data_IF_647433048862
#
_entry.id   IF_647433048862
#
_cell.length_a   1.000
_cell.length_b   1.000
_cell.length_c   1.000
_cell.angle_alpha   90.00
_cell.angle_beta   90.00
_cell.angle_gamma   90.00
#
_symmetry.space_group_name_H-M   'P 1'
#
loop_
_entity.id
_entity.type
_entity.pdbx_description
1 polymer ?
#
# COMPACT_ATOMS: atom_id res chain seq x y z
N UNK A 1 -11.78 -7.86 -20.50
CA UNK A 1 -10.73 -6.93 -20.92
C UNK A 1 -11.17 -5.69 -20.91
N UNK A 2 -12.60 -4.69 -20.41
CA UNK A 2 -12.38 -3.21 -20.51
C UNK A 2 -11.87 -2.47 -18.80
N UNK A 3 -12.15 -3.63 -18.25
CA UNK A 3 -11.72 -3.22 -16.77
C UNK A 3 -10.47 -3.03 -16.46
N UNK A 4 -9.33 -3.67 -17.52
CA UNK A 4 -8.16 -3.94 -17.27
C UNK A 4 -7.55 -2.82 -17.97
N UNK A 5 -7.74 -2.38 -19.22
CA UNK A 5 -7.85 -0.94 -20.00
C UNK A 5 -8.10 -0.40 -19.10
N UNK A 6 -8.43 0.08 -18.40
CA UNK A 6 -9.27 1.21 -17.54
C UNK A 6 -7.88 1.45 -15.97
N UNK A 7 -7.50 0.51 -15.51
CA UNK A 7 -6.61 0.19 -14.74
C UNK A 7 -5.28 0.95 -15.10
N UNK A 8 -4.46 -0.07 -16.59
CA UNK A 8 -3.11 -0.05 -17.10
C UNK A 8 -3.68 1.51 -17.65
N UNK A 9 -4.46 2.69 -17.49
CA UNK A 9 -4.54 4.29 -17.72
C UNK A 9 -4.26 5.12 -16.87
N UNK A 10 -4.69 4.38 -15.36
CA UNK A 10 -4.41 5.08 -14.33
C UNK A 10 -2.42 5.44 -14.06
N UNK A 11 -2.35 6.79 -13.68
CA UNK A 11 -0.82 7.42 -13.24
C UNK A 11 -0.97 6.45 -11.69
N UNK A 12 0.29 6.32 -11.77
CA UNK A 12 0.91 5.69 -10.17
C UNK A 12 0.79 6.44 -9.20
N UNK A 13 0.90 8.08 -9.05
CA UNK A 13 0.57 8.96 -8.13
C UNK A 13 -1.10 8.74 -7.92
N UNK A 14 -1.83 8.41 -8.46
CA UNK A 14 -3.42 8.24 -8.44
C UNK A 14 -3.84 7.19 -8.00
N UNK A 15 -2.79 6.34 -7.31
CA UNK A 15 -2.92 4.94 -6.86
C UNK A 15 -2.58 4.91 -5.38
N UNK A 16 -3.72 3.87 -4.99
CA UNK A 16 -3.64 3.88 -3.29
C UNK A 16 -3.15 2.31 -3.45
N UNK A 17 -2.03 1.55 -3.42
CA UNK A 17 -2.84 -0.07 -3.38
C UNK A 17 -3.19 -0.27 -1.58
N UNK A 18 -3.82 -1.63 -1.94
CA UNK A 18 -4.22 -2.35 -0.74
C UNK A 18 -3.65 -3.54 -0.31
N UNK A 19 -2.69 -3.63 0.15
CA UNK A 19 -1.98 -5.10 0.00
C UNK A 19 -2.52 -6.09 1.38
N UNK A 20 -2.78 -7.33 1.09
CA UNK A 20 -3.14 -8.20 1.89
C UNK A 20 -2.61 -9.50 2.25
N UNK A 21 -2.85 -10.48 2.82
CA UNK A 21 -2.16 -11.47 3.06
C UNK A 21 -1.29 -12.73 1.65
N UNK A 22 -2.28 -12.29 0.56
CA UNK A 22 -1.61 -12.84 -0.77
C UNK A 22 -0.46 -12.45 -1.08
N UNK A 23 -0.29 -11.31 -1.17
CA UNK A 23 1.04 -10.37 -1.33
C UNK A 23 2.06 -11.50 -0.20
N UNK A 24 2.16 -11.54 0.89
CA UNK A 24 3.04 -11.81 1.87
C UNK A 24 3.12 -13.19 1.35
N UNK A 25 2.29 -14.32 1.06
CA UNK A 25 1.87 -15.39 0.49
C UNK A 25 2.95 -15.70 -0.63
N UNK A 26 2.98 -14.99 -1.65
CA UNK A 26 3.43 -14.91 -2.74
C UNK A 26 4.83 -14.86 -2.83
N UNK A 27 5.20 -14.08 -1.76
CA UNK A 27 7.00 -13.72 -1.65
C UNK A 27 7.32 -14.64 -0.45
N UNK A 28 6.73 -15.04 0.43
CA UNK A 28 7.27 -16.22 1.73
C UNK A 28 6.36 -17.77 1.59
N UNK A 29 6.25 -17.61 0.59
CA UNK A 29 5.27 -19.62 0.53
C UNK A 29 5.81 -20.08 1.49
N UNK A 30 7.29 -19.99 2.19
CA UNK A 30 7.56 -21.49 3.08
C UNK A 30 6.65 -21.10 4.50
N UNK A 31 6.61 -20.12 4.43
CA UNK A 31 5.76 -19.15 6.01
C UNK A 31 4.44 -19.68 6.03
N UNK A 32 3.80 -20.95 6.35
CA UNK A 32 2.47 -21.10 6.55
C UNK A 32 1.53 -19.91 7.13
N UNK A 33 1.88 -19.38 8.08
CA UNK A 33 1.47 -18.49 9.08
C UNK A 33 1.37 -16.65 7.82
N UNK A 34 2.36 -16.59 6.88
CA UNK A 34 1.67 -15.39 5.78
C UNK A 34 0.47 -16.18 4.64
N UNK A 35 0.66 -17.19 4.87
CA UNK A 35 -0.54 -17.84 3.38
C UNK A 35 -1.60 -16.94 3.80
N UNK A 36 -2.25 -16.86 4.52
CA UNK A 36 -3.79 -16.88 4.90
C UNK A 36 -4.14 -16.23 6.64
N UNK A 37 -4.76 -15.18 6.61
CA UNK A 37 -5.17 -14.67 7.67
C UNK A 37 -5.52 -15.96 8.79
N UNK A 38 -6.27 -16.72 8.30
CA UNK A 38 -6.72 -18.33 8.88
C UNK A 38 -5.36 -19.00 9.74
N UNK A 39 -4.46 -19.10 8.71
CA UNK A 39 -3.20 -19.73 9.07
C UNK A 39 -2.37 -18.60 9.95
N UNK A 40 -2.38 -17.63 9.89
CA UNK A 40 -2.18 -16.49 10.69
C UNK A 40 -2.62 -16.64 11.95
N UNK A 41 -3.44 -16.42 12.64
CA UNK A 41 -4.35 -16.81 13.74
C UNK A 41 -4.15 -18.39 14.23
N UNK A 42 -4.26 -19.18 13.15
CA UNK A 42 -3.70 -20.82 13.61
C UNK A 42 -2.17 -20.74 14.33
N UNK A 43 -1.07 -19.98 13.65
CA UNK A 43 0.76 -19.86 13.84
C UNK A 43 0.35 -18.99 15.36
N UNK A 44 -0.57 -18.13 15.72
CA UNK A 44 -0.56 -17.29 16.89
C UNK A 44 -1.08 -18.34 18.09
N UNK A 45 -1.78 -18.83 17.59
CA UNK A 45 -2.32 -20.20 18.87
C UNK A 45 -1.76 -21.27 19.52
N UNK A 46 -0.53 -21.51 18.34
CA UNK A 46 0.33 -22.39 18.31
C UNK A 46 1.86 -21.53 18.91
N UNK A 47 1.70 -20.63 18.81
CA UNK A 47 2.95 -19.79 19.48
C UNK A 47 2.49 -19.65 20.96
N UNK A 48 1.27 -19.29 21.35
CA UNK A 48 0.78 -18.87 22.69
C UNK A 48 0.84 -20.36 23.39
N UNK A 49 0.58 -21.18 23.19
CA UNK A 49 0.86 -22.38 23.43
C UNK A 49 2.44 -22.65 23.51
N UNK A 50 3.13 -22.71 22.89
CA UNK A 50 4.84 -23.16 23.26
C UNK A 50 5.39 -22.23 23.98
N UNK A 51 4.88 -20.44 24.06
CA UNK A 51 4.84 -19.84 25.34
C UNK A 51 4.27 -19.91 26.10
N UNK A 52 3.68 -20.74 26.91
CA UNK A 52 2.84 -20.73 27.43
C UNK A 52 1.75 -19.85 28.57
N UNK A 53 1.78 -18.91 27.23
CA UNK A 53 1.26 -17.80 27.66
C UNK A 53 -0.68 -17.90 27.74
N UNK A 54 -1.12 -18.95 27.01
CA UNK A 54 -2.65 -18.98 26.58
C UNK A 54 -2.64 -20.89 27.71
N UNK A 55 -3.88 -20.56 28.39
CA UNK A 55 -4.12 -21.87 28.87
C UNK A 55 -4.84 -23.05 27.93
N UNK A 56 -4.44 -24.27 28.29
CA UNK A 56 -4.19 -25.33 27.51
C UNK A 56 -5.53 -25.36 26.61
N UNK A 57 -6.86 -25.38 27.98
CA UNK A 57 -8.47 -25.38 27.99
C UNK A 57 -9.17 -24.00 26.93
N UNK A 58 -8.14 -22.83 26.80
CA UNK A 58 -8.69 -21.81 25.58
C UNK A 58 -7.81 -22.21 24.26
N UNK A 59 -6.81 -22.49 24.58
CA UNK A 59 -5.89 -23.22 23.06
C UNK A 59 -7.02 -23.95 22.81
N UNK A 60 -7.55 -25.07 23.09
CA UNK A 60 -8.40 -25.85 22.37
C UNK A 60 -9.44 -25.03 21.82
N UNK A 61 -10.55 -24.27 22.69
CA UNK A 61 -11.02 -23.40 22.40
C UNK A 61 -11.04 -22.73 20.91
N UNK A 62 -9.53 -22.20 20.60
CA UNK A 62 -9.35 -20.75 19.59
C UNK A 62 -9.85 -22.03 18.41
N UNK A 63 -8.84 -23.14 18.41
CA UNK A 63 -8.77 -24.11 17.52
C UNK A 63 -9.89 -24.85 16.93
N UNK A 64 -11.09 -24.63 17.89
CA UNK A 64 -12.06 -25.01 17.54
C UNK A 64 -12.85 -23.49 16.68
N UNK A 65 -12.91 -22.57 17.78
CA UNK A 65 -13.54 -21.06 16.48
C UNK A 65 -13.24 -21.03 15.28
N UNK A 66 -11.75 -21.30 15.19
CA UNK A 66 -10.43 -20.57 14.29
C UNK A 66 -11.28 -21.51 12.72
N UNK A 67 -11.15 -23.34 13.41
CA UNK A 67 -12.13 -23.90 11.93
C UNK A 67 -13.10 -23.84 11.70
N UNK A 68 -14.45 -23.44 12.50
CA UNK A 68 -15.62 -23.35 12.72
C UNK A 68 -16.12 -22.18 11.89
N UNK A 69 -15.59 -21.00 12.68
CA UNK A 69 -16.53 -19.45 12.49
C UNK A 69 -15.83 -19.26 10.70
N UNK A 70 -16.98 -18.90 10.43
CA UNK A 70 -16.87 -17.75 9.32
C UNK A 70 -15.83 -16.37 9.45
N UNK A 71 -16.08 -15.75 10.15
CA UNK A 71 -15.73 -14.20 11.24
C UNK A 71 -14.07 -14.80 11.75
N UNK A 72 -13.21 -14.62 10.85
CA UNK A 72 -11.73 -14.70 11.62
C UNK A 72 -11.74 -13.35 12.60
N UNK A 73 -11.62 -12.16 12.13
CA UNK A 73 -11.75 -10.58 12.74
C UNK A 73 -12.30 -10.97 14.10
N UNK A 74 -13.17 -11.73 14.02
CA UNK A 74 -13.85 -11.96 15.78
C UNK A 74 -13.27 -12.95 16.60
N UNK A 75 -12.56 -14.15 15.86
CA UNK A 75 -11.83 -14.77 16.61
C UNK A 75 -10.59 -14.08 16.90
N UNK A 76 -9.60 -13.30 15.89
CA UNK A 76 -8.84 -12.57 15.88
C UNK A 76 -8.35 -11.69 17.44
N UNK A 77 -10.66 -10.83 17.45
CA UNK A 77 -10.11 -10.06 18.41
C UNK A 77 -10.56 -10.83 20.23
N UNK A 78 -10.72 -11.67 20.15
CA UNK A 78 -10.93 -12.38 21.14
C UNK A 78 -9.84 -12.82 21.42
N UNK A 79 -9.22 -13.55 20.76
CA UNK A 79 -7.86 -14.26 21.00
C UNK A 79 -6.96 -13.13 21.63
N UNK A 80 -6.79 -12.11 21.08
CA UNK A 80 -6.30 -10.79 21.42
C UNK A 80 -6.70 -10.11 22.83
N UNK A 81 -8.07 -10.28 23.09
CA UNK A 81 -8.28 -9.63 24.23
C UNK A 81 -8.20 -10.62 25.33
N UNK A 82 -8.04 -11.95 25.19
CA UNK A 82 -7.73 -12.72 25.86
C UNK A 82 -5.95 -12.93 26.20
N UNK A 83 -5.00 -12.56 25.45
CA UNK A 83 -3.77 -12.87 25.78
C UNK A 83 -3.07 -11.41 26.17
N UNK A 84 -3.69 -10.17 26.44
CA UNK A 84 -3.27 -8.51 26.33
C UNK A 84 -4.31 -8.54 27.09
N UNK A 85 -4.01 -9.01 28.97
CA UNK A 85 -5.49 -8.35 29.95
C UNK A 85 -4.94 -7.33 30.18
N UNK A 86 -6.08 -6.06 30.25
CA UNK A 86 -5.73 -4.77 30.88
C UNK A 86 -5.40 -4.55 32.37
N UNK A 87 -4.10 -4.71 32.64
CA UNK A 87 -3.52 -3.95 33.89
C UNK A 87 -2.43 -3.29 33.21
N UNK A 88 -3.12 -1.96 34.02
CA UNK A 88 -2.19 -0.38 34.01
C UNK A 88 -1.47 -0.03 33.03
N UNK A 89 -0.73 0.78 32.91
CA UNK A 89 -0.10 1.80 32.15
C UNK A 89 1.26 0.94 31.28
N UNK A 90 1.76 -0.01 31.65
CA UNK A 90 2.65 -0.76 30.81
C UNK A 90 2.30 -1.98 30.27
N UNK A 91 2.09 -1.89 28.78
CA UNK A 91 1.27 -3.52 28.46
C UNK A 91 2.17 -4.35 27.82
N UNK A 92 2.46 -5.33 28.26
CA UNK A 92 3.41 -6.29 27.55
C UNK A 92 2.00 -6.85 26.81
N UNK A 93 2.10 -7.57 25.90
CA UNK A 93 1.49 -8.22 24.99
C UNK A 93 1.34 -9.47 24.19
N UNK A 94 1.31 -10.50 25.29
CA UNK A 94 1.84 -11.66 24.81
C UNK A 94 1.42 -11.96 23.54
N UNK A 95 0.14 -11.58 22.85
CA UNK A 95 -0.31 -11.83 21.51
C UNK A 95 0.93 -11.06 20.44
N UNK A 96 1.55 -10.05 21.23
CA UNK A 96 2.78 -9.57 20.30
C UNK A 96 3.80 -10.55 20.55
N UNK A 97 4.13 -10.90 21.74
CA UNK A 97 5.07 -11.94 21.86
C UNK A 97 5.06 -13.30 20.81
N UNK A 98 4.12 -13.87 20.44
CA UNK A 98 3.85 -14.68 19.73
C UNK A 98 3.70 -14.74 18.20
N UNK A 99 3.54 -13.04 17.93
CA UNK A 99 3.72 -12.63 16.64
C UNK A 99 5.17 -12.60 15.79
N UNK A 100 5.81 -12.02 17.05
CA UNK A 100 7.32 -11.67 16.90
C UNK A 100 7.78 -13.06 16.88
N UNK A 101 7.89 -14.49 17.61
CA UNK A 101 8.18 -15.74 17.66
C UNK A 101 7.21 -15.98 15.89
N UNK A 102 6.20 -15.98 15.65
CA UNK A 102 5.68 -16.14 14.26
C UNK A 102 6.22 -15.46 13.21
N UNK A 103 6.82 -14.48 13.22
CA UNK A 103 7.69 -13.35 12.33
C UNK A 103 8.73 -13.73 12.14
N UNK A 104 9.53 -13.61 13.28
CA UNK A 104 10.91 -13.96 13.51
C UNK A 104 11.83 -13.91 12.29
N UNK A 105 12.90 -13.15 12.24
CA UNK A 105 13.84 -13.51 10.87
C UNK A 105 12.76 -13.51 9.06
N UNK A 106 11.57 -12.77 8.84
CA UNK A 106 11.14 -12.46 7.88
C UNK A 106 12.12 -12.41 6.72
N UNK A 107 12.88 -11.53 6.93
CA UNK A 107 14.13 -11.16 5.87
C UNK A 107 14.65 -12.45 5.20
N UNK A 108 14.85 -13.36 5.94
CA UNK A 108 15.80 -14.43 5.30
C UNK A 108 14.46 -15.28 4.34
N UNK A 109 13.39 -15.35 4.98
CA UNK A 109 12.29 -16.02 4.69
C UNK A 109 11.54 -15.60 3.30
N UNK A 110 12.35 -13.62 2.16
CA UNK A 110 11.76 -13.58 1.53
C UNK A 110 12.52 -14.65 0.10
N UNK A 111 11.61 -15.74 -0.93
CA UNK A 111 12.17 -16.20 -1.32
C UNK A 111 11.53 -15.53 -3.07
N UNK A 112 10.60 -15.01 -3.11
CA UNK A 112 9.80 -14.51 -4.21
C UNK A 112 9.91 -12.94 -4.29
N UNK A 113 10.89 -12.07 -4.69
CA UNK A 113 10.56 -11.09 -4.42
C UNK A 113 9.68 -9.78 -5.82
N UNK A 114 9.29 -10.69 -6.46
CA UNK A 114 8.87 -10.03 -7.94
C UNK A 114 7.27 -8.89 -7.49
N UNK A 115 6.72 -9.91 -6.54
CA UNK A 115 5.56 -8.55 -5.94
C UNK A 115 6.12 -7.07 -5.68
N UNK A 116 6.96 -7.62 -4.26
CA UNK A 116 7.22 -6.25 -3.58
C UNK A 116 8.56 -5.64 -4.43
N UNK A 117 9.23 -5.77 -5.23
CA UNK A 117 10.16 -5.04 -6.42
C UNK A 117 8.88 -3.97 -7.63
N UNK A 118 7.75 -4.82 -7.80
CA UNK A 118 6.77 -3.89 -8.47
C UNK A 118 6.30 -3.33 -8.01
N UNK A 119 5.71 -3.25 -6.56
CA UNK A 119 5.11 -2.53 -5.13
C UNK A 119 5.99 -1.30 -5.28
N UNK A 120 7.42 -1.44 -4.80
CA UNK A 120 8.56 -0.05 -5.19
C UNK A 120 8.66 0.32 -6.15
N UNK A 121 8.46 0.39 -7.37
CA UNK A 121 8.33 0.62 -8.65
C UNK A 121 7.26 1.76 -8.55
N UNK A 122 5.94 1.29 -8.18
CA UNK A 122 4.79 2.30 -8.20
C UNK A 122 5.03 3.20 -7.54
N UNK A 123 5.59 2.72 -5.76
CA UNK A 123 5.70 3.87 -5.06
C UNK A 123 7.09 4.63 -5.21
N UNK A 124 8.08 4.42 -5.82
CA UNK A 124 8.83 5.31 -6.58
C UNK A 124 8.41 6.59 -7.31
N UNK A 125 7.11 6.03 -8.12
CA UNK A 125 6.63 6.84 -8.70
C UNK A 125 5.11 7.45 -8.00
N UNK A 126 4.72 7.63 -6.71
CA UNK A 126 3.78 8.47 -5.81
C UNK A 126 2.92 7.83 -5.57
N UNK A 127 2.63 6.05 -5.81
CA UNK A 127 1.69 5.28 -5.43
C UNK A 127 1.69 5.08 -3.74
N UNK A 128 0.40 5.19 -3.31
CA UNK A 128 0.39 4.75 -1.98
C UNK A 128 0.26 3.35 -1.49
N UNK A 129 0.88 3.17 -0.18
CA UNK A 129 0.31 1.84 0.45
C UNK A 129 0.29 1.68 1.62
N UNK A 130 -1.18 0.60 1.39
CA UNK A 130 -1.66 0.56 2.93
C UNK A 130 -1.69 -1.30 3.19
N UNK A 131 -1.79 -1.42 4.51
CA UNK A 131 -2.37 -3.18 4.32
C UNK A 131 -3.11 -3.19 6.06
N UNK A 132 -3.65 -4.19 6.00
CA UNK A 132 -4.42 -4.85 7.06
C UNK A 132 -3.00 -6.01 7.90
N UNK A 133 -2.01 -6.37 7.08
CA UNK A 133 -1.32 -7.58 7.35
C UNK A 133 -0.51 -6.87 8.94
N UNK A 134 -0.01 -7.53 9.56
CA UNK A 134 0.91 -7.92 10.47
C UNK A 134 2.17 -7.54 10.41
N UNK A 135 2.80 -8.39 8.98
CA UNK A 135 4.31 -8.35 8.99
C UNK A 135 4.39 -6.79 7.88
N UNK A 136 5.50 -6.99 7.84
CA UNK A 136 6.45 -5.48 7.19
C UNK A 136 7.12 -6.04 6.08
N UNK A 137 7.30 -7.16 5.02
CA UNK A 137 8.17 -7.40 4.20
C UNK A 137 7.99 -6.40 3.19
N UNK A 138 7.51 -5.85 2.36
CA UNK A 138 7.34 -4.67 1.97
C UNK A 138 8.97 -3.74 2.31
N UNK A 139 8.72 -3.31 3.73
CA UNK A 139 9.24 -2.37 4.12
C UNK A 139 10.30 -2.95 4.53
N UNK A 140 11.49 -4.42 4.56
CA UNK A 140 12.34 -5.09 4.87
C UNK A 140 12.97 -4.74 3.71
N UNK A 141 12.17 -5.11 2.50
CA UNK A 141 12.85 -5.60 0.90
C UNK A 141 12.66 -3.88 0.83
N UNK A 142 12.16 -3.43 0.89
CA UNK A 142 12.62 -1.90 0.22
C UNK A 142 13.97 -1.09 1.10
N UNK A 143 13.78 -1.22 2.08
CA UNK A 143 15.54 -1.05 3.16
C UNK A 143 16.77 -1.75 2.68
N UNK A 144 16.49 -2.93 2.17
CA UNK A 144 17.69 -3.65 1.69
C UNK A 144 17.88 -3.26 -0.29
N UNK A 145 16.65 -2.78 -0.62
CA UNK A 145 16.94 -1.63 -2.13
C UNK A 145 17.87 -0.40 -1.76
N UNK A 146 17.60 -0.10 -0.66
CA UNK A 146 18.14 1.00 0.10
C UNK A 146 16.71 2.20 -0.13
N UNK A 147 15.91 1.99 0.24
CA UNK A 147 14.62 2.87 0.34
C UNK A 147 14.18 3.22 2.01
N UNK A 148 14.17 4.52 1.95
CA UNK A 148 13.72 4.89 3.74
C UNK A 148 12.46 4.90 3.85
N UNK A 149 11.78 3.06 4.26
CA UNK A 149 10.96 2.81 4.24
C UNK A 149 10.56 3.13 6.01
N UNK A 150 9.18 3.51 5.97
CA UNK A 150 8.47 3.97 6.96
C UNK A 150 7.06 3.14 7.56
N UNK A 151 6.90 2.21 8.46
CA UNK A 151 5.86 1.77 8.89
C UNK A 151 5.53 2.81 9.88
N UNK A 152 3.64 2.62 8.96
CA UNK A 152 3.09 4.26 9.76
C UNK A 152 1.92 3.19 10.46
N UNK A 153 1.17 3.53 11.89
CA UNK A 153 -0.02 3.52 12.16
C UNK A 153 -0.97 4.27 12.61
N UNK A 154 -2.45 3.86 13.11
CA UNK A 154 -2.95 4.81 13.07
C UNK A 154 -2.99 5.50 14.19
N UNK A 155 -2.39 5.49 15.45
CA UNK A 155 -2.38 6.13 16.47
C UNK A 155 -1.48 7.42 16.30
N UNK A 156 -0.35 7.76 15.59
CA UNK A 156 0.37 8.15 14.90
C UNK A 156 -0.63 9.31 14.03
N UNK A 157 -1.44 9.99 14.56
CA UNK A 157 -2.32 10.96 14.19
C UNK A 157 -1.51 11.96 12.68
N UNK A 158 0.11 12.78 12.96
CA UNK A 158 0.40 13.36 12.18
C UNK A 158 1.19 12.92 11.50
N UNK A 159 1.26 11.15 11.59
CA UNK A 159 2.36 10.81 10.49
C UNK A 159 1.03 10.58 9.90
N UNK A 160 -0.12 9.85 9.71
CA UNK A 160 -1.56 9.49 8.97
C UNK A 160 -1.89 10.72 7.90
N UNK A 161 -1.86 11.76 9.02
CA UNK A 161 -1.87 13.43 8.30
C UNK A 161 -0.55 13.60 7.13
N UNK A 162 0.24 13.14 7.54
CA UNK A 162 1.43 13.54 6.22
C UNK A 162 1.47 12.45 4.99
N UNK A 163 1.16 11.33 5.01
CA UNK A 163 1.01 10.30 4.47
C UNK A 163 -0.12 10.60 3.81
N UNK A 164 -1.13 10.25 4.08
CA UNK A 164 -2.55 10.98 3.25
C UNK A 164 -2.81 12.34 2.43
N UNK A 165 -1.40 13.00 3.10
CA UNK A 165 -1.16 14.47 1.94
C UNK A 165 0.02 13.96 0.81
N UNK A 166 0.27 12.76 1.20
CA UNK A 166 1.61 11.89 -0.28
C UNK A 166 3.15 13.29 0.31
N UNK A 167 2.62 12.86 1.59
CA UNK A 167 4.37 13.84 2.07
C UNK A 167 5.70 12.82 2.66
N UNK A 168 4.99 11.48 2.91
CA UNK A 168 5.66 10.45 3.12
C UNK A 168 5.52 9.18 1.97
N UNK A 169 6.57 9.67 0.98
CA UNK A 169 6.85 8.85 -0.01
C UNK A 169 7.06 7.18 -0.18
N UNK A 170 7.78 6.71 0.82
CA UNK A 170 7.92 5.33 1.43
C UNK A 170 7.30 4.50 2.50
N UNK A 171 6.03 5.39 2.49
CA UNK A 171 5.38 4.74 4.11
C UNK A 171 4.24 4.44 4.07
N UNK A 172 4.04 2.50 4.52
CA UNK A 172 3.16 2.06 4.62
C UNK A 172 2.15 1.96 6.05
N UNK A 173 1.47 2.23 5.59
CA UNK A 173 0.07 2.25 6.81
C UNK A 173 -1.06 0.94 6.96
N UNK A 174 -0.40 0.53 8.58
CA UNK A 174 -0.44 -0.39 8.64
C UNK A 174 -1.90 -0.36 9.48
N UNK A 175 -3.08 -0.38 9.11
CA UNK A 175 -4.13 -0.63 9.55
C UNK A 175 -4.65 -1.33 10.79
N UNK A 176 -3.93 -2.26 11.08
CA UNK A 176 -4.05 -3.40 12.14
C UNK A 176 -2.62 -3.39 13.21
N UNK A 177 -2.07 -1.89 13.24
CA UNK A 177 -0.05 -1.94 13.76
C UNK A 177 0.62 -3.24 13.08
N UNK A 178 1.05 -3.04 13.86
CA UNK A 178 2.73 -3.97 13.56
C UNK A 178 3.62 -4.88 13.93
N UNK A 179 3.75 -6.08 13.68
CA UNK A 179 4.15 -6.73 15.31
C UNK A 179 5.41 -6.98 15.89
N UNK A 180 6.31 -5.52 15.22
CA UNK A 180 7.59 -4.91 15.70
C UNK A 180 7.09 -4.01 16.68
N UNK A 181 5.90 -3.57 16.69
CA UNK A 181 5.45 -2.30 17.80
C UNK A 181 4.26 -2.78 18.57
N UNK A 182 4.87 -2.61 20.03
CA UNK A 182 4.08 -3.51 20.92
C UNK A 182 2.73 -2.27 21.43
N UNK A 183 3.07 -0.84 20.96
CA UNK A 183 2.40 -0.37 21.25
C UNK A 183 1.48 0.41 20.41
N UNK A 184 1.48 -0.04 18.98
CA UNK A 184 0.67 0.34 17.75
C UNK A 184 0.00 -0.68 17.36
N UNK A 185 0.14 -1.65 18.20
CA UNK A 185 -0.94 -2.98 17.81
C UNK A 185 -2.50 -2.71 18.25
N UNK A 186 -3.53 -2.50 17.31
CA UNK A 186 -4.63 -2.25 18.05
C UNK A 186 -5.60 -3.62 17.90
N UNK A 187 -6.23 -3.73 19.33
CA UNK A 187 -6.32 -4.96 19.27
C UNK A 187 -8.05 -4.77 19.94
N UNK A 188 -9.05 -4.19 19.13
CA UNK A 188 -10.20 -3.50 19.57
C UNK A 188 -10.80 -2.24 19.29
N UNK A 189 -11.66 -2.53 18.39
CA UNK A 189 -12.40 -1.56 17.77
C UNK A 189 -12.21 0.44 18.22
N UNK A 190 -12.14 0.11 19.92
CA UNK A 190 -11.80 1.17 20.97
C UNK A 190 -9.88 1.44 20.93
N UNK A 191 -9.76 0.92 20.63
CA UNK A 191 -7.88 1.41 19.92
C UNK A 191 -7.88 2.49 18.93
N UNK A 192 -9.08 2.29 18.10
CA UNK A 192 -9.02 3.18 16.65
C UNK A 192 -9.71 4.83 17.06
N UNK A 193 -10.48 4.68 18.84
CA UNK A 193 -11.81 5.40 19.01
C UNK A 193 -10.70 7.01 18.61
N UNK A 194 -9.64 7.69 19.14
CA UNK A 194 -8.74 8.96 19.00
C UNK A 194 -8.92 9.26 17.47
N UNK A 195 -8.69 7.72 16.69
CA UNK A 195 -8.77 8.12 15.08
C UNK A 195 -9.80 7.88 14.50
N UNK A 196 -10.64 7.34 14.79
CA UNK A 196 -12.29 7.65 14.31
C UNK A 196 -13.07 8.34 14.71
N UNK A 197 -12.54 8.62 15.83
CA UNK A 197 -13.65 10.07 15.95
C UNK A 197 -12.95 11.40 15.93
N UNK A 198 -11.71 11.37 15.29
CA UNK A 198 -10.55 12.77 15.11
C UNK A 198 -11.62 13.01 13.48
N UNK A 199 -12.27 14.07 13.26
CA UNK A 199 -12.99 14.55 12.05
C UNK A 199 -11.65 14.70 10.98
N UNK A 200 -10.71 15.62 11.30
CA UNK A 200 -9.57 15.82 10.22
C UNK A 200 -8.85 14.24 9.97
N UNK A 201 -8.75 13.42 10.28
CA UNK A 201 -8.43 12.26 10.01
C UNK A 201 -9.33 11.10 9.37
N UNK A 202 -10.33 11.61 9.72
CA UNK A 202 -11.38 10.71 8.58
C UNK A 202 -11.59 11.39 7.95
N UNK A 203 -11.56 12.48 7.79
CA UNK A 203 -12.37 13.52 6.46
C UNK A 203 -11.26 13.43 5.24
N UNK A 204 -9.82 13.19 5.83
CA UNK A 204 -8.92 13.09 4.64
C UNK A 204 -8.66 11.89 4.30
N UNK A 205 -8.97 10.63 5.14
CA UNK A 205 -8.73 9.03 4.68
C UNK A 205 -9.88 9.12 4.02
N UNK A 206 -10.78 9.11 3.94
CA UNK A 206 -12.16 9.06 3.15
C UNK A 206 -12.16 9.83 2.60
N UNK A 207 -11.04 11.37 1.89
CA UNK A 207 -10.99 11.21 1.00
C UNK A 207 -10.00 10.83 -0.13
N UNK A 208 -9.33 10.29 0.43
CA UNK A 208 -8.36 9.17 -0.58
C UNK A 208 -9.33 8.52 -1.52
N UNK A 209 -10.51 7.44 -0.67
CA UNK A 209 -11.32 6.89 -1.41
C UNK A 209 -12.23 7.27 -2.45
N UNK A 210 -12.36 8.99 -1.93
CA UNK A 210 -13.00 9.47 -3.47
C UNK A 210 -12.06 10.07 -4.69
N UNK A 211 -10.61 10.34 -4.47
CA UNK A 211 -9.61 10.90 -5.22
C UNK A 211 -8.75 10.01 -5.84
N UNK A 212 -8.69 9.15 -4.92
CA UNK A 212 -8.03 7.69 -5.36
C UNK A 212 -8.02 6.62 -6.27
N UNK A 213 -7.70 5.67 -7.13
CA UNK A 213 -7.98 4.80 -7.34
C UNK A 213 -7.30 3.68 -6.97
N UNK A 214 -8.03 2.78 -5.90
CA UNK A 214 -7.79 1.95 -4.43
C UNK A 214 -7.30 0.85 -5.60
N UNK A 215 -6.55 0.02 -5.49
CA UNK A 215 -6.39 -1.00 -6.14
C UNK A 215 -5.66 -2.50 -5.22
N UNK A 216 -6.58 -3.80 -4.52
CA UNK A 216 -6.67 -4.56 -3.74
C UNK A 216 -5.87 -5.43 -4.19
N UNK A 217 -4.71 -6.18 -4.09
CA UNK A 217 -3.56 -6.95 -4.00
C UNK A 217 -3.15 -8.13 -2.90
N UNK A 218 -3.86 -9.30 -3.45
CA UNK A 218 -4.04 -10.24 -2.57
C UNK A 218 -4.57 -9.69 -1.30
N UNK A 219 -5.70 -9.26 -1.80
CA UNK A 219 -7.05 -9.13 -0.25
C UNK A 219 -7.68 -9.99 -0.58
N UNK A 220 -8.14 -10.87 0.90
CA UNK A 220 -9.74 -11.69 1.20
C UNK A 220 -10.27 -11.32 1.39
N UNK A 221 -10.17 -10.95 3.05
CA UNK A 221 -11.07 -10.73 4.01
C UNK A 221 -11.17 -8.93 4.11
N UNK A 222 -10.28 -8.51 3.54
CA UNK A 222 -9.96 -6.88 3.88
C UNK A 222 -11.46 -5.80 3.74
N UNK A 223 -12.21 -5.96 2.60
CA UNK A 223 -13.27 -5.67 2.63
C UNK A 223 -14.56 -5.90 3.85
N UNK A 224 -14.22 -6.94 4.19
CA UNK A 224 -15.08 -7.18 5.63
C UNK A 224 -15.01 -6.82 6.70
N UNK A 225 -13.34 -5.82 7.00
CA UNK A 225 -12.54 -5.68 8.55
C UNK A 225 -13.42 -4.66 8.46
N UNK A 226 -14.37 -4.53 9.56
CA UNK A 226 -14.87 -2.88 9.91
C UNK A 226 -14.39 -2.03 10.24
N UNK A 227 -13.15 -2.12 10.20
CA UNK A 227 -12.05 -0.70 10.43
C UNK A 227 -12.01 -0.24 8.67
N UNK A 228 -11.47 -0.92 8.16
CA UNK A 228 -11.51 -0.74 6.89
C UNK A 228 -12.71 0.11 6.24
N UNK A 229 -13.59 -0.21 6.45
CA UNK A 229 -15.10 -0.28 5.96
C UNK A 229 -15.30 1.13 7.18
N UNK A 230 -15.31 1.62 7.99
CA UNK A 230 -15.18 2.73 8.68
C UNK A 230 -14.11 3.55 7.94
N UNK A 231 -13.27 3.55 8.08
CA UNK A 231 -11.80 4.27 7.59
C UNK A 231 -12.34 4.86 6.15
N UNK A 232 -12.55 3.91 5.05
CA UNK A 232 -12.98 4.47 3.91
C UNK A 232 -14.29 4.03 3.17
N UNK A 233 -15.16 3.28 3.41
CA UNK A 233 -16.16 3.02 2.88
C UNK A 233 -17.41 3.51 3.52
N UNK A 234 -17.64 3.61 4.52
CA UNK A 234 -19.16 4.26 5.10
C UNK A 234 -19.61 5.41 5.01
N UNK A 235 -18.85 6.74 4.76
CA UNK A 235 -19.03 7.95 4.39
C UNK A 235 -19.12 8.09 2.62
N UNK A 236 -19.14 7.49 1.86
CA UNK A 236 -18.43 7.52 0.72
C UNK A 236 -20.67 6.94 -0.18
N UNK A 237 -21.56 8.10 -0.09
CA UNK A 237 -22.74 7.76 -0.42
C UNK A 237 -23.03 7.28 -1.66
N UNK A 238 -22.35 7.68 -2.87
CA UNK A 238 -22.35 7.59 -3.95
C UNK A 238 -21.50 6.69 -4.12
N UNK A 239 -20.82 4.99 -5.09
CA UNK A 239 -19.86 4.69 -5.17
C UNK A 239 -20.13 4.51 -6.74
N UNK A 240 -20.98 4.58 -7.67
CA UNK A 240 -21.02 4.46 -8.78
C UNK A 240 -20.26 5.06 -9.91
N UNK A 241 -19.38 6.10 -9.72
CA UNK A 241 -18.69 6.68 -10.23
C UNK A 241 -16.87 6.69 -10.28
N UNK A 242 -17.18 5.53 -8.82
CA UNK A 242 -15.23 5.03 -8.45
C UNK A 242 -14.98 4.30 -9.09
N UNK A 243 -13.91 4.46 -9.52
CA UNK A 243 -13.27 3.34 -10.13
C UNK A 243 -11.73 2.56 -9.26
N UNK A 244 -12.45 2.06 -8.18
CA UNK A 244 -11.79 1.24 -7.65
C UNK A 244 -11.06 -0.25 -8.49
N UNK A 245 -10.10 -1.10 -8.02
CA UNK A 245 -9.92 -2.31 -8.96
C UNK A 245 -9.83 -3.33 -7.86
N UNK A 246 -10.14 -4.66 -7.85
CA UNK A 246 -9.48 -6.27 -7.25
C UNK A 246 -8.64 -7.03 -7.91
N UNK A 247 -7.53 -7.37 -8.11
CA UNK A 247 -7.22 -8.32 -8.14
C UNK A 247 -7.17 -9.63 -8.03
N UNK A 248 -7.98 -10.61 -8.39
CA UNK A 248 -8.69 -11.72 -8.01
C UNK A 248 -8.22 -12.99 -8.75
N UNK A 249 -8.06 -14.42 -8.07
CA UNK A 249 -7.98 -15.74 -8.79
C UNK A 249 -9.48 -15.97 -9.30
N UNK A 250 -9.17 -16.54 -10.54
CA UNK A 250 -10.28 -17.35 -11.32
C UNK A 250 -10.73 -18.35 -10.80
N UNK A 251 -10.69 -19.28 -10.04
CA UNK A 251 -10.65 -20.76 -9.98
C UNK A 251 -12.20 -21.40 -10.39
N UNK A 252 -13.60 -20.46 -9.92
CA UNK A 252 -14.82 -20.99 -10.39
C UNK A 252 -15.39 -19.83 -11.47
N UNK A 253 -16.05 -20.16 -12.12
CA UNK A 253 -16.65 -18.88 -12.85
C UNK A 253 -17.87 -18.40 -12.14
N UNK A 254 -18.75 -19.30 -11.44
CA UNK A 254 -19.44 -18.61 -10.71
C UNK A 254 -19.88 -17.41 -9.40
N UNK A 255 -18.45 -18.35 -8.58
CA UNK A 255 -18.31 -17.27 -8.17
C UNK A 255 -17.52 -15.79 -8.59
N UNK A 256 -16.52 -16.02 -9.31
CA UNK A 256 -16.24 -15.03 -9.95
C UNK A 256 -17.28 -13.49 -10.36
N UNK A 257 -18.21 -14.18 -11.09
CA UNK A 257 -19.15 -13.33 -11.56
C UNK A 257 -20.11 -12.93 -10.40
N UNK A 258 -20.32 -13.52 -9.37
CA UNK A 258 -21.07 -13.11 -8.21
C UNK A 258 -19.73 -12.48 -7.32
N UNK A 259 -18.71 -12.42 -6.89
CA UNK A 259 -18.17 -11.67 -6.46
C UNK A 259 -17.82 -10.09 -7.25
N UNK A 260 -18.08 -10.30 -8.95
CA UNK A 260 -17.64 -9.31 -9.49
C UNK A 260 -18.92 -8.29 -9.36
N UNK A 261 -20.46 -9.35 -9.26
CA UNK A 261 -21.41 -7.88 -9.11
C UNK A 261 -21.58 -7.50 -7.44
N UNK A 262 -20.90 -8.38 -6.67
CA UNK A 262 -21.18 -7.86 -4.91
C UNK A 262 -19.71 -6.98 -5.02
N UNK A 263 -18.92 -6.98 -5.83
CA UNK A 263 -17.70 -5.36 -5.49
C UNK A 263 -18.14 -4.28 -6.15
N UNK A 264 -18.87 -4.17 -7.62
CA UNK A 264 -19.38 -3.39 -8.24
C UNK A 264 -20.43 -2.23 -7.40
N UNK A 265 -21.11 -2.84 -6.25
CA UNK A 265 -21.96 -2.00 -4.80
C UNK A 265 -20.71 -1.11 -4.48
N UNK A 266 -19.88 -1.70 -4.35
CA UNK A 266 -18.61 -0.97 -3.67
C UNK A 266 -17.60 0.00 -4.65
N UNK A 267 -17.98 0.07 -5.89
CA UNK A 267 -17.31 1.03 -7.24
C UNK A 267 -16.05 0.20 -7.29
N UNK A 268 -15.79 -1.26 -7.19
CA UNK A 268 -14.91 -2.05 -7.25
C UNK A 268 -14.85 -2.92 -8.83
N UNK A 269 -13.61 -2.70 -9.49
CA UNK A 269 -13.68 -3.20 -10.59
C UNK A 269 -13.03 -4.68 -10.80
N UNK A 270 -13.96 -5.80 -10.40
CA UNK A 270 -12.73 -6.93 -10.27
C UNK A 270 -11.91 -7.47 -11.78
N UNK A 271 -10.60 -7.77 -11.28
CA UNK A 271 -9.91 -8.02 -12.36
C UNK A 271 -8.99 -9.13 -11.93
N UNK A 272 -9.69 -10.44 -13.10
CA UNK A 272 -8.71 -11.72 -12.92
C UNK A 272 -7.65 -11.74 -13.52
N UNK A 273 -6.43 -12.60 -12.83
CA UNK A 273 -4.94 -12.41 -12.90
C UNK A 273 -4.75 -13.96 -13.62
N UNK A 274 -5.78 -14.37 -13.96
CA UNK A 274 -5.77 -16.15 -14.28
C UNK A 274 -6.49 -16.87 -13.04
N UNK A 275 -6.10 -18.58 -13.33
CA UNK A 275 -6.71 -19.01 -13.20
C UNK A 275 -5.89 -20.26 -12.03
N UNK A 276 -4.48 -20.00 -11.76
CA UNK A 276 -3.61 -20.52 -10.79
C UNK A 276 -2.95 -19.07 -10.10
N UNK A 277 -2.74 -19.31 -8.61
CA UNK A 277 -2.02 -18.61 -8.04
C UNK A 277 -0.51 -18.26 -8.49
N UNK A 278 0.07 -19.17 -8.88
CA UNK A 278 1.28 -19.12 -9.28
C UNK A 278 1.45 -18.09 -10.21
N UNK A 279 0.55 -17.87 -10.88
CA UNK A 279 0.60 -16.74 -12.10
C UNK A 279 0.41 -15.05 -11.48
N UNK A 280 0.53 -15.07 -10.03
CA UNK A 280 0.10 -14.29 -9.45
C UNK A 280 1.75 -13.11 -9.48
N UNK A 281 2.30 -13.00 -8.82
CA UNK A 281 3.97 -12.60 -9.46
C UNK A 281 4.26 -11.65 -10.51
N UNK A 282 3.87 -12.45 -11.48
CA UNK A 282 4.27 -12.23 -12.61
C UNK A 282 3.19 -11.31 -13.39
N UNK A 283 1.90 -11.48 -13.29
CA UNK A 283 0.95 -10.39 -13.88
C UNK A 283 0.63 -9.52 -12.52
N UNK A 284 0.92 -9.56 -11.73
CA UNK A 284 1.56 -7.83 -11.33
C UNK A 284 2.60 -7.58 -11.62
N UNK A 285 3.76 -7.87 -11.95
CA UNK A 285 5.07 -7.27 -12.79
C UNK A 285 4.47 -6.94 -14.40
N UNK A 286 4.36 -7.59 -14.62
CA UNK A 286 3.69 -7.19 -16.04
C UNK A 286 2.36 -5.71 -16.12
N UNK A 287 1.40 -5.79 -14.65
CA UNK A 287 0.73 -4.69 -14.50
C UNK A 287 1.13 -3.58 -14.26
N UNK A 288 2.18 -4.15 -14.10
CA UNK A 288 2.63 -2.64 -12.68
C UNK A 288 3.63 -2.17 -14.13
N UNK A 289 4.38 -3.20 -15.43
CA UNK A 289 5.28 -2.59 -16.09
C UNK A 289 4.19 -1.85 -17.12
N UNK A 290 3.31 -2.14 -17.52
CA UNK A 290 2.16 -1.69 -18.17
C UNK A 290 1.35 -0.15 -17.48
N UNK A 291 1.31 0.02 -16.39
CA UNK A 291 1.11 1.15 -15.68
C UNK A 291 1.95 2.32 -15.91
N UNK A 292 3.27 2.05 -15.80
CA UNK A 292 4.65 2.92 -15.41
C UNK A 292 5.15 3.17 -16.71
N UNK A 293 4.36 2.29 -17.90
CA UNK A 293 4.47 2.53 -19.72
C UNK A 293 4.03 4.32 -19.96
N UNK A 294 2.73 3.95 -19.13
CA UNK A 294 2.20 5.63 -19.44
C UNK A 294 2.91 6.96 -19.30
N UNK A 295 3.34 7.94 -19.86
CA UNK A 295 3.85 9.02 -20.06
C UNK A 295 2.85 9.94 -18.98
N UNK A 296 3.83 10.32 -18.34
CA UNK A 296 2.81 11.90 -17.66
C UNK A 296 2.40 12.85 -18.99
N UNK A 297 1.16 13.01 -19.04
CA UNK A 297 0.83 13.95 -19.81
C UNK A 297 1.70 15.68 -19.70
N UNK A 298 2.34 15.91 -18.61
CA UNK A 298 3.27 17.13 -18.19
C UNK A 298 4.49 16.86 -18.92
N UNK A 299 5.00 15.97 -19.61
CA UNK A 299 6.42 15.87 -19.94
C UNK A 299 6.10 15.80 -21.43
N UNK A 300 5.10 16.24 -22.44
CA UNK A 300 4.86 16.64 -23.96
C UNK A 300 4.50 17.55 -23.92
N UNK A 301 4.30 18.24 -22.63
CA UNK A 301 4.64 20.26 -22.76
C UNK A 301 5.58 20.99 -22.58
N UNK A 302 6.57 20.22 -22.17
CA UNK A 302 7.82 20.76 -22.35
C UNK A 302 8.86 20.82 -23.77
N UNK A 303 8.41 19.48 -24.48
CA UNK A 303 8.76 19.29 -25.97
C UNK A 303 7.89 20.77 -27.01
N UNK A 304 6.95 21.33 -26.59
CA UNK A 304 6.34 21.58 -28.01
C UNK A 304 6.72 23.45 -27.85
N UNK A 305 7.51 23.50 -27.08
CA UNK A 305 7.73 25.01 -27.29
C UNK A 305 9.24 24.88 -27.84
N UNK A 306 10.13 24.05 -28.14
CA UNK A 306 11.19 23.87 -28.94
C UNK A 306 11.29 23.89 -30.58
N UNK A 307 10.60 23.65 -31.47
CA UNK A 307 10.45 23.09 -32.49
C UNK A 307 9.76 24.48 -33.36
N UNK A 308 9.97 25.85 -33.24
CA UNK A 308 9.67 26.35 -34.80
C UNK A 308 11.01 27.52 -34.06
N UNK A 309 12.24 26.43 -34.97
CA UNK A 309 13.29 27.22 -35.58
C UNK A 309 12.85 27.35 -36.98
N UNK A 310 12.21 28.08 -37.71
CA UNK A 310 11.89 28.69 -38.99
C UNK A 310 13.47 29.41 -39.48
N UNK A 311 13.80 28.72 -40.30
CA UNK A 311 14.94 28.94 -40.97
C UNK A 311 15.19 30.22 -42.04
N UNK A 312 16.22 31.34 -41.91
CA UNK A 312 16.80 32.84 -42.08
C UNK A 312 18.27 32.42 -42.35
N UNK A 313 18.19 31.85 -44.04
CA UNK A 313 19.28 31.87 -44.31
C UNK A 313 19.55 33.42 -45.42
N UNK A 314 20.16 33.99 -44.75
CA UNK A 314 21.06 35.39 -44.96
C UNK A 314 21.13 36.55 -44.44
N UNK A 315 22.16 35.79 -43.50
CA UNK A 315 23.06 36.62 -42.47
C UNK A 315 24.42 36.63 -42.38
N UNK A 316 24.85 36.30 -43.45
CA UNK A 316 26.12 35.99 -43.85
C UNK A 316 26.71 37.40 -45.07
N UNK A 317 26.76 38.41 -45.09
CA UNK A 317 27.29 38.77 -45.19
C UNK A 317 27.12 40.64 -45.20
N UNK A 318 27.69 41.31 -44.14
CA UNK A 318 27.58 42.42 -43.83
C UNK A 318 28.04 42.60 -42.76
N UNK A 319 29.42 42.50 -41.93
CA UNK A 319 30.38 43.91 -41.05
C UNK A 319 31.43 42.96 -40.99
N UNK A 320 32.34 43.81 -42.34
CA UNK A 320 33.83 43.64 -42.28
C UNK A 320 34.33 44.69 -43.19
N UNK A 321 34.74 45.78 -43.14
CA UNK A 321 34.58 46.86 -44.17
C UNK A 321 34.17 48.21 -43.57
N UNK A 322 35.31 48.97 -43.38
CA UNK A 322 34.97 50.81 -43.32
C UNK A 322 34.86 51.23 -42.04
N UNK A 323 35.91 51.51 -41.11
CA UNK A 323 36.15 52.68 -40.77
C UNK A 323 37.48 52.89 -40.39
N UNK A 324 38.10 53.83 -41.06
CA UNK A 324 39.43 54.60 -41.40
C UNK A 324 39.44 55.27 -40.57
N UNK A 325 40.13 55.98 -39.26
CA UNK A 325 41.10 57.25 -39.23
C UNK A 325 40.50 58.69 -39.32
N UNK A 326 40.59 59.48 -38.16
CA UNK A 326 41.14 60.24 -37.88
C UNK A 326 41.83 60.72 -36.55
N UNK A 327 43.13 60.82 -36.39
CA UNK A 327 43.09 61.42 -35.17
C UNK A 327 43.56 62.61 -34.47
N UNK A 328 44.64 63.43 -33.57
CA UNK A 328 44.77 63.16 -32.44
C UNK A 328 44.54 64.49 -31.58
N UNK A 329 44.48 64.62 -30.17
CA UNK A 329 45.19 65.02 -29.23
C UNK A 329 45.21 65.07 -27.61
N UNK A 330 45.74 64.82 -27.34
CA UNK A 330 46.21 65.30 -25.76
C UNK A 330 45.53 64.86 -24.53
N UNK A 331 45.91 63.82 -23.96
CA UNK A 331 46.78 63.96 -22.43
C UNK A 331 46.39 65.29 -21.83
N UNK A 332 45.82 65.03 -20.17
CA UNK A 332 46.23 65.68 -18.98
C UNK A 332 45.56 64.52 -17.91
N UNK A 333 46.79 64.34 -16.78
CA UNK A 333 46.63 63.88 -15.43
C UNK A 333 45.68 64.53 -14.54
N UNK A 334 44.97 64.01 -13.58
CA UNK A 334 44.97 64.35 -12.09
C UNK A 334 44.19 65.20 -11.39
N UNK A 335 43.23 65.15 -10.60
CA UNK A 335 43.21 65.16 -9.12
C UNK A 335 42.10 63.80 -8.84
#
# INVERSE_FOLDING_TARGET
RKFLKSLIRKQPRDLLLVIGTGVSAAVAPGIPALCSWRSCIEAVIEAAEQLEVLHPGDVAEFRKKVIKDRDLLVVAHDLIRKMSPRTGDTKPSFFQDCLMEVFDNLEQHIQNPVVLQSILRLMERGTMVLTTNYDNLLEIFGQQQGKPMESLDLKDKDKVLQWARSHIKYGVLHIHGLYTDPCGMVLDPSGYKDVTQDPEVMEVLQNLYRTKSFLFLGCGETLRDQIFQALFLYTVKNKMDLEHYMLVLKENEDHFFKLQADMLLHGIKVVSYGDCFKQFPEYVQDLTAQICKQRSPDADRVDSTTLLGTSCVDCAKRKLGENGTDSPKRIKQSD
#
